data_IF_856588874420
#
_entry.id   IF_856588874420
#
_cell.length_a   1.000
_cell.length_b   1.000
_cell.length_c   1.000
_cell.angle_alpha   90.00
_cell.angle_beta   90.00
_cell.angle_gamma   90.00
#
_symmetry.space_group_name_H-M   'P 1'
#
loop_
_entity.id
_entity.type
_entity.pdbx_description
1 polymer ?
#
# COMPACT_ATOMS: atom_id res chain seq x y z
N UNK A 1 18.68 25.58 -15.59
CA UNK A 1 17.76 25.52 -15.94
C UNK A 1 17.39 24.32 -15.59
N UNK A 2 15.64 24.52 -15.58
CA UNK A 2 15.47 22.85 -14.95
C UNK A 2 15.20 21.96 -15.76
N UNK A 3 15.52 20.91 -15.89
CA UNK A 3 15.87 19.82 -16.49
C UNK A 3 15.00 18.45 -16.21
N UNK A 4 14.29 17.35 -16.76
CA UNK A 4 14.45 16.45 -16.09
C UNK A 4 15.11 14.85 -16.80
N UNK A 5 15.20 13.73 -15.93
CA UNK A 5 15.96 12.91 -16.33
C UNK A 5 15.57 11.59 -15.20
N UNK A 6 15.64 10.46 -15.96
CA UNK A 6 15.05 9.43 -15.24
C UNK A 6 16.31 9.19 -14.07
N UNK A 7 15.87 8.56 -13.06
CA UNK A 7 16.52 8.49 -12.17
C UNK A 7 17.42 7.82 -11.56
N UNK A 8 17.54 6.79 -12.99
CA UNK A 8 18.94 5.93 -13.32
C UNK A 8 20.17 6.88 -13.68
N UNK A 9 20.26 8.11 -13.26
CA UNK A 9 21.55 9.08 -13.47
C UNK A 9 21.81 9.50 -12.26
N UNK A 10 21.30 8.60 -11.42
CA UNK A 10 21.58 8.98 -9.92
C UNK A 10 22.44 7.48 -9.37
N UNK A 11 23.07 7.65 -8.18
CA UNK A 11 23.03 6.78 -7.17
C UNK A 11 22.58 6.50 -6.61
N UNK A 12 22.06 5.24 -5.92
CA UNK A 12 21.57 5.06 -4.70
C UNK A 12 21.66 6.10 -3.66
N UNK A 13 22.86 6.42 -3.47
CA UNK A 13 23.15 7.55 -2.01
C UNK A 13 22.89 8.82 -2.59
N UNK A 14 22.67 9.35 -4.01
CA UNK A 14 22.18 10.53 -4.12
C UNK A 14 20.75 10.68 -4.16
N UNK A 15 19.87 9.47 -4.44
CA UNK A 15 18.57 9.48 -4.61
C UNK A 15 18.33 9.55 -3.43
N UNK A 16 19.36 8.64 -2.10
CA UNK A 16 18.58 8.44 -0.98
C UNK A 16 18.53 10.12 -0.47
N UNK A 17 19.83 10.59 -1.05
CA UNK A 17 20.00 11.63 -0.09
C UNK A 17 18.83 13.01 -0.66
N UNK A 18 18.55 13.25 -2.06
CA UNK A 18 17.56 13.55 -2.65
C UNK A 18 16.35 13.14 -1.72
N UNK A 19 15.79 12.06 -1.90
CA UNK A 19 14.71 11.56 -1.04
C UNK A 19 14.78 12.43 0.15
N UNK A 20 15.55 12.39 1.25
CA UNK A 20 15.76 12.61 2.73
C UNK A 20 15.33 14.10 2.47
N UNK A 21 16.20 14.89 1.73
CA UNK A 21 15.83 16.19 1.77
C UNK A 21 14.92 17.06 1.05
N UNK A 22 14.26 15.96 -0.34
CA UNK A 22 12.45 16.30 -0.81
C UNK A 22 11.56 16.04 0.51
N UNK A 23 11.74 15.42 1.81
CA UNK A 23 10.98 15.20 2.38
C UNK A 23 11.39 16.21 3.83
N UNK A 24 12.00 17.10 4.27
CA UNK A 24 12.30 17.77 4.98
C UNK A 24 11.16 18.00 5.43
N UNK A 25 10.48 18.57 6.74
CA UNK A 25 9.48 19.40 6.56
C UNK A 25 8.33 18.33 6.75
N UNK A 26 8.35 17.26 6.00
CA UNK A 26 6.97 16.19 6.12
C UNK A 26 5.94 15.37 7.43
N UNK A 27 4.83 15.93 7.23
CA UNK A 27 4.25 15.44 8.39
C UNK A 27 4.56 14.14 9.06
N UNK A 28 5.10 13.37 8.55
CA UNK A 28 5.63 12.51 9.43
C UNK A 28 7.13 12.37 8.86
N UNK A 29 7.82 11.85 9.99
CA UNK A 29 9.83 11.84 9.58
C UNK A 29 9.94 10.63 8.37
N UNK A 30 9.99 10.95 7.41
CA UNK A 30 10.75 10.27 6.24
C UNK A 30 12.19 10.03 6.57
N UNK A 31 12.56 9.40 7.77
CA UNK A 31 14.25 9.12 7.98
C UNK A 31 14.15 7.80 7.47
N UNK A 32 14.64 7.46 6.51
CA UNK A 32 15.07 5.75 6.52
C UNK A 32 16.47 5.54 6.09
N UNK A 33 16.98 4.03 6.51
CA UNK A 33 18.37 4.60 6.43
C UNK A 33 18.79 4.15 4.68
N UNK A 34 19.89 3.51 4.44
CA UNK A 34 20.39 3.73 2.92
C UNK A 34 19.38 1.86 2.18
N UNK A 35 20.12 1.38 2.96
CA UNK A 35 19.55 -0.32 2.42
C UNK A 35 17.60 -0.18 2.31
N UNK A 36 17.30 0.83 3.51
CA UNK A 36 15.87 0.41 3.54
C UNK A 36 15.04 1.25 2.19
N UNK A 37 16.03 1.90 2.06
CA UNK A 37 15.34 2.71 0.98
C UNK A 37 15.70 2.10 -0.52
N UNK A 38 16.61 1.41 -0.85
CA UNK A 38 17.26 0.21 -1.67
C UNK A 38 16.36 -0.53 -1.59
N UNK A 39 15.78 -1.44 -0.82
CA UNK A 39 15.27 -2.40 -0.98
C UNK A 39 13.21 -2.03 -1.00
N UNK A 40 13.16 -0.72 -1.02
CA UNK A 40 11.75 -0.75 -1.73
C UNK A 40 11.81 -0.38 -3.43
N UNK A 41 12.97 -0.55 -3.96
CA UNK A 41 13.02 -0.76 -5.43
C UNK A 41 12.71 -2.40 -5.68
N UNK A 42 12.98 -3.15 -4.71
CA UNK A 42 12.38 -4.58 -4.73
C UNK A 42 11.11 -5.01 -4.31
N UNK A 43 10.87 -4.73 -2.98
CA UNK A 43 10.04 -4.63 -2.00
C UNK A 43 8.52 -4.25 -2.46
N UNK A 44 8.90 -2.76 -2.83
CA UNK A 44 8.09 -2.17 -3.34
C UNK A 44 7.24 -1.64 -4.88
N UNK A 45 8.60 -3.07 -5.97
CA UNK A 45 8.17 -2.50 -7.33
C UNK A 45 8.50 -1.53 -7.38
N UNK A 46 9.37 -0.69 -7.11
CA UNK A 46 9.81 0.92 -7.62
C UNK A 46 10.69 0.92 -8.52
N UNK A 47 11.23 1.44 -9.46
CA UNK A 47 11.81 1.55 -10.94
C UNK A 47 12.91 2.77 -10.90
N UNK A 48 13.99 3.19 -10.71
CA UNK A 48 14.92 3.82 -11.09
C UNK A 48 14.40 4.07 -12.61
N UNK A 49 14.42 3.39 -13.76
CA UNK A 49 14.40 3.54 -14.97
C UNK A 49 13.06 4.55 -16.15
N UNK A 50 11.87 4.42 -14.52
CA UNK A 50 10.40 4.90 -14.87
C UNK A 50 10.15 5.80 -13.72
N UNK A 51 11.28 6.47 -12.96
CA UNK A 51 10.89 7.38 -11.64
C UNK A 51 12.01 8.67 -11.99
N UNK A 52 11.29 10.03 -12.06
CA UNK A 52 11.39 10.98 -12.45
C UNK A 52 12.38 11.74 -11.29
N UNK A 53 13.54 12.39 -11.76
CA UNK A 53 14.51 13.39 -11.03
C UNK A 53 14.50 14.63 -11.68
N UNK A 54 13.91 15.78 -11.09
CA UNK A 54 14.19 16.82 -11.55
C UNK A 54 15.60 17.75 -11.59
N UNK A 55 16.06 18.08 -11.92
CA UNK A 55 17.38 19.15 -11.94
C UNK A 55 17.53 20.21 -12.41
N UNK A 56 17.97 21.01 -11.93
CA UNK A 56 18.78 22.34 -11.99
C UNK A 56 19.98 22.82 -12.28
N UNK A 57 20.20 22.87 -13.22
CA UNK A 57 21.77 22.25 -13.67
C UNK A 57 22.13 20.94 -13.86
N UNK A 58 22.92 20.67 -13.59
CA UNK A 58 23.31 19.37 -12.78
C UNK A 58 22.93 18.97 -11.26
N UNK A 59 22.44 19.79 -10.07
CA UNK A 59 21.75 19.72 -9.07
C UNK A 59 20.45 19.14 -9.11
N UNK A 60 20.17 17.70 -8.43
CA UNK A 60 18.93 16.94 -8.25
C UNK A 60 18.32 17.79 -7.22
N UNK A 61 16.65 18.47 -7.60
CA UNK A 61 15.99 19.27 -6.95
C UNK A 61 14.54 18.96 -6.72
N UNK A 62 14.17 17.62 -6.66
CA UNK A 62 13.02 17.12 -6.63
C UNK A 62 12.87 15.62 -7.57
N UNK A 63 11.95 14.52 -7.04
CA UNK A 63 11.70 13.46 -7.69
C UNK A 63 10.43 12.91 -7.29
N UNK A 64 9.77 11.83 -9.13
CA UNK A 64 8.77 11.10 -8.43
C UNK A 64 9.36 9.63 -8.24
N UNK A 65 9.03 8.94 -7.28
CA UNK A 65 9.27 7.11 -7.36
C UNK A 65 8.55 6.63 -7.53
N UNK A 66 8.29 5.78 -9.19
CA UNK A 66 7.63 5.05 -9.58
C UNK A 66 7.48 3.50 -9.89
N UNK A 67 6.72 2.82 -9.52
CA UNK A 67 6.48 1.71 -10.05
C UNK A 67 5.35 1.08 -10.85
N UNK A 68 5.47 0.13 -11.86
CA UNK A 68 4.17 -0.62 -12.39
C UNK A 68 4.43 -1.89 -12.68
N UNK A 69 2.71 -2.42 -12.73
CA UNK A 69 2.53 -3.65 -12.35
C UNK A 69 1.51 -4.12 -13.51
N UNK A 70 1.59 -5.31 -13.92
CA UNK A 70 -0.08 -5.94 -14.67
C UNK A 70 -0.56 -6.30 -13.78
N UNK A 71 -2.06 -6.07 -14.15
CA UNK A 71 -3.06 -6.65 -13.58
C UNK A 71 -4.19 -7.39 -14.52
N UNK A 72 -4.18 -8.34 -14.83
CA UNK A 72 -5.50 -8.83 -15.95
C UNK A 72 -5.01 -7.96 -17.06
N UNK A 73 -4.35 -8.23 -17.33
CA UNK A 73 -3.52 -6.86 -18.70
C UNK A 73 -4.06 -5.60 -18.94
N UNK A 74 -4.06 -4.77 -18.23
CA UNK A 74 -3.86 -3.82 -17.74
C UNK A 74 -2.47 -3.18 -16.83
N UNK A 75 -1.87 -2.35 -17.21
CA UNK A 75 -1.11 -1.72 -16.58
C UNK A 75 -1.23 -0.53 -15.51
N UNK A 76 -1.12 -0.77 -14.02
CA UNK A 76 -1.33 0.04 -12.98
C UNK A 76 -0.06 1.02 -12.95
N UNK A 77 0.19 2.23 -12.46
CA UNK A 77 1.57 2.74 -11.79
C UNK A 77 1.12 3.21 -10.64
N UNK A 78 2.56 3.25 -10.09
CA UNK A 78 2.26 3.96 -8.42
C UNK A 78 3.15 5.01 -8.66
N UNK A 79 2.89 6.14 -7.72
CA UNK A 79 3.48 7.15 -7.23
C UNK A 79 3.89 6.70 -6.18
N UNK A 80 5.08 6.47 -5.60
CA UNK A 80 5.67 5.89 -4.36
C UNK A 80 6.04 6.66 -3.42
N UNK A 81 6.10 8.02 -4.33
CA UNK A 81 6.71 9.20 -3.28
C UNK A 81 7.27 10.38 -4.09
N UNK A 82 6.65 11.57 -3.93
CA UNK A 82 7.01 13.00 -4.72
C UNK A 82 7.92 13.78 -3.33
N UNK A 83 8.75 14.24 -3.51
CA UNK A 83 9.60 15.33 -3.05
C UNK A 83 10.42 16.49 -3.75
N UNK A 84 10.47 17.49 -3.23
CA UNK A 84 11.00 18.77 -4.16
C UNK A 84 11.60 19.37 -2.56
N UNK A 85 12.90 19.54 -2.89
CA UNK A 85 13.93 19.99 -1.74
C UNK A 85 13.75 21.79 -1.54
N UNK A 86 13.69 21.99 0.09
CA UNK A 86 12.55 23.42 0.51
C UNK A 86 13.00 24.53 -0.45
N UNK A 87 14.14 24.94 -0.60
CA UNK A 87 14.65 25.84 -1.55
C UNK A 87 13.59 26.01 -2.94
N UNK A 88 13.18 24.89 -3.18
CA UNK A 88 12.44 25.11 -4.83
C UNK A 88 11.22 24.90 -4.65
N UNK A 89 10.26 24.80 -3.13
CA UNK A 89 9.36 24.75 -3.26
C UNK A 89 8.50 26.10 -3.08
N UNK A 90 7.30 26.17 -3.18
CA UNK A 90 6.12 27.34 -3.78
C UNK A 90 6.49 28.08 -5.24
N UNK A 91 7.41 27.42 -5.98
CA UNK A 91 7.46 28.13 -7.60
C UNK A 91 6.87 27.34 -8.12
N UNK A 92 6.07 26.03 -7.70
CA UNK A 92 4.85 25.53 -8.64
C UNK A 92 5.62 24.61 -9.38
N UNK A 93 6.66 24.31 -9.27
CA UNK A 93 7.59 23.10 -9.91
C UNK A 93 6.93 21.86 -9.71
N UNK A 94 5.96 21.37 -8.50
CA UNK A 94 5.60 20.32 -8.30
C UNK A 94 4.42 19.70 -9.73
N UNK A 95 4.18 20.90 -10.39
CA UNK A 95 3.00 20.59 -11.31
C UNK A 95 3.63 20.32 -12.59
N UNK A 96 4.71 20.44 -12.55
CA UNK A 96 5.68 19.98 -14.06
C UNK A 96 5.83 18.97 -13.88
N UNK A 97 6.79 18.84 -12.54
CA UNK A 97 7.35 17.68 -11.98
C UNK A 97 6.28 16.22 -12.22
N UNK A 98 5.16 16.37 -11.56
CA UNK A 98 3.95 15.64 -12.14
C UNK A 98 3.54 15.00 -13.26
N UNK A 99 3.27 16.34 -13.90
CA UNK A 99 3.22 16.25 -15.74
C UNK A 99 4.12 15.12 -15.42
N UNK A 100 5.61 15.97 -16.18
CA UNK A 100 6.72 15.05 -16.19
C UNK A 100 6.47 13.46 -16.14
N UNK A 101 6.29 13.06 -14.98
CA UNK A 101 6.29 11.90 -14.72
C UNK A 101 4.94 10.64 -15.11
N UNK A 102 3.98 11.62 -15.20
CA UNK A 102 2.65 11.10 -15.70
C UNK A 102 2.91 10.67 -17.38
N UNK A 103 3.47 11.90 -18.15
CA UNK A 103 3.97 12.00 -19.55
C UNK A 103 4.69 10.23 -19.72
N UNK A 104 5.70 10.29 -18.84
CA UNK A 104 6.58 8.84 -18.97
C UNK A 104 5.67 7.69 -19.09
N UNK A 105 4.96 7.61 -17.86
CA UNK A 105 3.82 7.07 -17.59
C UNK A 105 3.16 6.72 -19.13
N UNK A 106 2.55 7.75 -19.66
CA UNK A 106 1.60 7.04 -20.89
C UNK A 106 2.74 6.71 -21.61
N UNK A 107 4.18 7.03 -22.26
CA UNK A 107 5.28 6.45 -22.69
C UNK A 107 4.89 4.92 -22.67
N UNK A 108 4.47 4.98 -21.58
CA UNK A 108 4.89 3.25 -20.90
C UNK A 108 3.79 2.36 -21.40
N UNK A 109 2.64 3.02 -21.51
CA UNK A 109 1.67 2.31 -22.48
C UNK A 109 0.31 1.96 -20.60
N UNK A 110 0.52 3.04 -19.45
CA UNK A 110 0.14 2.63 -18.44
C UNK A 110 -1.47 2.95 -18.67
N UNK A 111 -2.33 2.16 -17.92
CA UNK A 111 -3.62 2.47 -18.17
C UNK A 111 -4.05 2.74 -16.96
N UNK A 112 -3.91 3.21 -15.85
CA UNK A 112 -4.32 3.93 -14.20
C UNK A 112 -2.99 4.09 -13.80
N UNK A 113 -3.10 5.29 -13.49
CA UNK A 113 -1.70 6.07 -12.22
C UNK A 113 -2.31 6.23 -10.97
N UNK A 114 -1.78 5.78 -9.68
CA UNK A 114 -2.34 5.85 -8.25
C UNK A 114 -1.22 6.64 -7.51
N UNK A 115 -2.09 6.68 -6.41
CA UNK A 115 -0.94 7.17 -5.32
C UNK A 115 -2.05 7.04 -4.03
N UNK A 116 -1.07 6.75 -2.83
CA UNK A 116 -1.38 7.44 -1.55
C UNK A 116 -1.11 8.88 -0.88
N UNK A 117 -1.75 9.78 -0.54
CA UNK A 117 -1.81 10.62 0.07
C UNK A 117 -2.08 11.05 1.74
N UNK A 118 -1.28 11.35 2.63
CA UNK A 118 -2.09 11.58 4.02
C UNK A 118 -3.18 12.78 3.86
N UNK A 119 -3.85 12.66 4.75
CA UNK A 119 -5.32 12.89 4.19
C UNK A 119 -5.44 14.63 4.69
N UNK A 120 -4.41 14.60 6.25
CA UNK A 120 -3.82 16.01 6.25
C UNK A 120 -2.75 16.88 5.12
N UNK A 121 -2.68 16.56 4.20
CA UNK A 121 -1.37 16.96 3.21
C UNK A 121 -2.28 17.13 2.06
N UNK A 122 -3.18 18.28 2.48
CA UNK A 122 -3.99 19.09 1.45
C UNK A 122 -3.35 20.17 0.34
N UNK A 123 -2.06 20.40 0.75
CA UNK A 123 -1.40 20.93 -0.69
C UNK A 123 -0.99 19.68 -1.76
N UNK A 124 -0.64 18.81 -0.96
CA UNK A 124 -0.30 17.33 -2.17
C UNK A 124 -1.32 16.79 -2.99
N UNK A 125 -2.59 16.62 -1.63
CA UNK A 125 -3.81 16.26 -2.47
C UNK A 125 -4.52 17.29 -3.36
N UNK A 126 -4.36 18.96 -3.64
CA UNK A 126 -4.92 19.77 -4.32
C UNK A 126 -3.55 19.70 -5.75
N UNK A 127 -2.66 19.50 -5.37
CA UNK A 127 -1.39 19.49 -6.45
C UNK A 127 -1.63 17.95 -7.65
N UNK A 128 -2.08 16.93 -7.24
CA UNK A 128 -2.46 15.92 -7.40
C UNK A 128 -3.73 15.81 -8.35
N UNK A 129 -4.95 16.40 -7.79
CA UNK A 129 -5.96 16.92 -8.11
C UNK A 129 -6.15 17.73 -9.87
N UNK A 130 -4.91 19.00 -9.33
CA UNK A 130 -4.67 19.78 -10.28
C UNK A 130 -4.20 18.83 -11.89
N UNK A 131 -3.37 17.65 -11.29
CA UNK A 131 -3.50 17.15 -12.38
C UNK A 131 -3.67 16.03 -13.10
N UNK A 132 -5.41 15.42 -12.26
CA UNK A 132 -6.41 15.32 -13.03
C UNK A 132 -6.54 13.86 -12.25
N UNK A 133 -5.27 13.45 -11.03
CA UNK A 133 -6.18 12.53 -10.22
C UNK A 133 -7.31 12.61 -9.04
N UNK A 134 -8.13 11.74 -8.84
CA UNK A 134 -9.20 11.75 -8.14
C UNK A 134 -8.94 10.89 -7.37
N UNK A 135 -9.67 11.32 -5.91
CA UNK A 135 -9.75 11.06 -4.77
C UNK A 135 -10.93 9.78 -4.67
N UNK A 136 -10.66 8.57 -5.11
CA UNK A 136 -11.83 7.10 -5.16
C UNK A 136 -11.85 6.39 -3.94
N UNK A 137 -11.47 6.76 -2.62
CA UNK A 137 -11.26 5.84 -1.47
C UNK A 137 -10.81 6.83 -0.17
N UNK A 138 -11.04 6.43 0.81
CA UNK A 138 -9.96 7.43 2.41
C UNK A 138 -9.37 5.45 2.98
N UNK A 139 -8.22 5.81 3.26
CA UNK A 139 -7.45 4.19 3.73
C UNK A 139 -7.76 5.18 5.43
N UNK A 140 -7.93 3.86 6.26
CA UNK A 140 -8.10 3.70 7.63
C UNK A 140 -6.70 2.92 8.13
N UNK A 141 -5.99 3.39 9.20
CA UNK A 141 -5.17 2.42 9.79
C UNK A 141 -5.90 1.95 11.67
N UNK A 142 -5.97 1.10 11.47
CA UNK A 142 -6.76 0.28 12.61
C UNK A 142 -5.59 -0.80 13.64
N UNK A 143 -5.86 -0.52 15.08
CA UNK A 143 -4.89 -1.44 16.00
C UNK A 143 -5.76 -1.57 17.24
N UNK A 144 -5.02 -2.79 17.49
CA UNK A 144 -5.80 -3.88 19.04
C UNK A 144 -4.16 -4.13 19.28
N UNK A 145 -4.87 -4.47 21.04
CA UNK A 145 -3.61 -5.25 21.62
C UNK A 145 -4.18 -5.95 22.66
N UNK A 146 -3.25 -7.08 23.04
CA UNK A 146 -3.73 -8.11 24.00
C UNK A 146 -4.69 -9.55 23.54
N UNK A 147 -5.28 -10.07 24.37
CA UNK A 147 -6.07 -10.93 23.57
C UNK A 147 -7.46 -10.67 23.24
N UNK A 148 -8.17 -11.21 22.01
CA UNK A 148 -8.99 -10.57 21.64
C UNK A 148 -10.44 -12.17 21.70
N UNK A 149 -11.31 -11.81 21.52
CA UNK A 149 -12.56 -12.50 21.63
C UNK A 149 -12.52 -13.62 20.20
N UNK A 150 -12.13 -14.54 20.24
CA UNK A 150 -11.53 -15.80 19.57
C UNK A 150 -13.24 -16.73 19.52
N UNK A 151 -13.53 -16.99 18.46
CA UNK A 151 -14.95 -17.90 18.19
C UNK A 151 -14.32 -19.27 17.63
N UNK A 152 -14.22 -20.13 18.78
CA UNK A 152 -14.18 -21.34 17.91
C UNK A 152 -15.50 -21.61 17.15
N UNK A 153 -16.39 -21.85 16.76
CA UNK A 153 -17.53 -21.98 16.74
C UNK A 153 -17.52 -21.50 15.37
N UNK A 154 -17.08 -20.68 14.89
CA UNK A 154 -17.03 -19.41 13.72
C UNK A 154 -15.73 -20.35 13.07
N UNK A 155 -14.54 -20.50 13.72
CA UNK A 155 -13.44 -21.24 13.43
C UNK A 155 -14.06 -22.61 12.83
N UNK A 156 -14.56 -23.28 13.21
CA UNK A 156 -14.85 -24.51 12.87
C UNK A 156 -15.73 -24.78 11.94
N UNK A 157 -16.25 -24.07 11.39
CA UNK A 157 -17.43 -23.99 10.08
C UNK A 157 -16.54 -24.19 9.03
N UNK A 158 -15.67 -23.83 8.86
CA UNK A 158 -14.34 -23.74 7.95
C UNK A 158 -13.23 -24.36 7.96
N UNK A 159 -12.76 -25.04 6.57
CA UNK A 159 -11.49 -25.25 6.08
C UNK A 159 -10.34 -23.72 6.45
N UNK A 160 -9.19 -23.63 7.57
CA UNK A 160 -8.56 -22.57 7.18
C UNK A 160 -7.21 -23.42 6.53
N UNK A 161 -6.81 -22.62 5.62
CA UNK A 161 -5.31 -22.58 4.87
C UNK A 161 -4.39 -21.56 5.40
N UNK A 162 -3.54 -21.94 5.75
CA UNK A 162 -2.54 -20.53 5.77
C UNK A 162 -1.39 -21.11 4.75
N UNK A 163 -1.13 -20.23 3.71
CA UNK A 163 -0.21 -20.10 2.22
C UNK A 163 0.63 -19.00 2.14
N UNK A 164 1.62 -19.18 1.60
CA UNK A 164 2.67 -18.11 1.11
C UNK A 164 1.72 -16.59 0.98
N UNK A 165 1.49 -15.59 0.91
CA UNK A 165 0.92 -14.88 0.29
C UNK A 165 0.98 -14.90 -1.32
N UNK A 166 2.39 -15.32 -1.63
CA UNK A 166 3.13 -15.58 -3.13
C UNK A 166 2.11 -15.97 -4.19
N UNK A 167 1.58 -17.35 -3.12
CA UNK A 167 0.68 -18.12 -4.05
C UNK A 167 -0.96 -17.61 -3.81
N UNK A 168 -1.20 -16.78 -2.90
CA UNK A 168 -2.76 -16.38 -3.04
C UNK A 168 -2.49 -14.89 -4.42
N UNK A 169 -1.56 -14.32 -5.11
CA UNK A 169 -1.62 -13.24 -5.75
C UNK A 169 -2.42 -13.56 -6.93
N UNK A 170 -2.62 -14.93 -7.03
CA UNK A 170 -3.89 -15.56 -8.54
C UNK A 170 -5.11 -15.77 -7.85
N UNK A 171 -5.25 -15.49 -6.65
CA UNK A 171 -6.93 -15.92 -6.53
C UNK A 171 -7.78 -14.30 -6.83
N UNK A 172 -8.95 -15.37 -7.76
CA UNK A 172 -10.06 -14.60 -7.80
C UNK A 172 -10.62 -13.42 -7.04
N UNK A 173 -10.55 -13.80 -5.87
CA UNK A 173 -10.95 -13.07 -4.12
C UNK A 173 -10.29 -11.60 -3.80
N UNK A 174 -9.11 -11.25 -4.53
CA UNK A 174 -9.09 -9.95 -4.23
C UNK A 174 -9.08 -9.44 -5.63
N UNK A 175 -9.46 -8.06 -5.46
CA UNK A 175 -9.77 -6.82 -5.96
C UNK A 175 -8.46 -6.20 -6.75
N UNK A 176 -8.44 -6.21 -8.16
CA UNK A 176 -7.69 -6.05 -9.00
C UNK A 176 -6.85 -4.52 -8.85
N UNK A 177 -7.88 -3.38 -8.64
CA UNK A 177 -7.40 -2.23 -8.12
C UNK A 177 -7.55 -1.94 -6.56
N UNK A 178 -6.43 -1.74 -5.98
CA UNK A 178 -6.49 -1.73 -4.77
C UNK A 178 -5.06 -0.57 -4.06
N UNK A 179 -5.10 -0.43 -3.24
CA UNK A 179 -3.87 1.05 -2.40
C UNK A 179 -2.30 -0.49 -3.06
N UNK A 180 -1.36 0.37 -3.71
CA UNK A 180 0.02 -0.39 -4.10
C UNK A 180 0.24 -1.16 -3.20
N UNK A 181 0.42 -0.13 -1.24
CA UNK A 181 1.27 -0.91 -0.42
C UNK A 181 0.45 -2.41 -0.14
N UNK A 182 -0.67 -2.57 -0.40
CA UNK A 182 -1.31 -3.90 0.06
C UNK A 182 -2.01 -4.79 -0.92
N UNK A 183 -1.52 -4.23 -1.96
CA UNK A 183 -1.21 -4.54 -3.70
C UNK A 183 -1.23 -6.94 -2.87
N UNK A 184 -1.87 -7.85 -3.41
CA UNK A 184 -1.73 -9.35 -3.17
C UNK A 184 -0.16 -9.43 -3.70
N UNK A 185 0.07 -8.79 -4.91
CA UNK A 185 1.85 -8.97 -5.78
C UNK A 185 2.50 -8.32 -4.96
N UNK A 186 2.50 -7.30 -3.74
CA UNK A 186 3.46 -6.17 -3.35
C UNK A 186 3.71 -7.21 -2.11
N UNK A 187 2.79 -7.16 -1.22
CA UNK A 187 2.74 -7.59 -0.19
C UNK A 187 3.81 -9.02 -0.20
N UNK A 188 3.52 -9.88 -0.49
CA UNK A 188 4.40 -11.00 -0.24
C UNK A 188 6.17 -11.02 -0.55
N UNK A 189 6.58 -9.87 -1.47
CA UNK A 189 8.05 -9.52 -1.22
C UNK A 189 8.57 -9.27 -0.31
N UNK A 190 7.61 -8.87 0.93
CA UNK A 190 8.23 -8.95 2.37
C UNK A 190 7.47 -9.80 3.53
N UNK A 191 7.58 -11.26 2.99
CA UNK A 191 7.34 -12.44 3.83
C UNK A 191 5.59 -12.09 4.13
N UNK A 192 4.82 -12.19 3.35
CA UNK A 192 3.19 -12.20 4.18
C UNK A 192 2.80 -13.47 3.74
N UNK A 193 1.52 -13.60 3.91
CA UNK A 193 1.33 -14.77 4.23
C UNK A 193 -0.44 -14.78 3.98
N UNK A 194 -1.13 -15.69 2.85
CA UNK A 194 -2.31 -15.88 3.35
C UNK A 194 -2.82 -16.40 4.05
N UNK A 195 -4.60 -16.15 4.53
CA UNK A 195 -5.53 -17.30 5.57
C UNK A 195 -6.87 -17.28 4.65
N UNK A 196 -6.55 -18.65 3.94
CA UNK A 196 -8.01 -19.13 3.23
C UNK A 196 -8.65 -19.43 4.01
N UNK A 197 -10.40 -19.05 4.02
CA UNK A 197 -11.30 -19.84 4.21
C UNK A 197 -12.25 -20.63 3.28
N UNK A 198 -12.48 -21.86 3.66
CA UNK A 198 -13.42 -22.48 2.55
C UNK A 198 -14.26 -23.54 3.03
N UNK A 199 -14.88 -23.72 2.70
CA UNK A 199 -16.17 -24.39 2.69
C UNK A 199 -16.32 -25.58 1.35
N UNK A 200 -16.41 -26.92 1.20
CA UNK A 200 -17.09 -27.48 0.31
C UNK A 200 -15.73 -27.40 -0.83
N UNK A 201 -15.05 -27.03 -0.74
CA UNK A 201 -13.77 -27.03 -1.64
C UNK A 201 -13.87 -25.53 -2.19
N UNK A 202 -14.89 -24.61 -1.89
CA UNK A 202 -14.75 -23.10 -2.58
C UNK A 202 -14.50 -22.44 -1.48
N UNK A 203 -13.81 -21.67 -1.94
CA UNK A 203 -12.61 -19.93 -1.43
C UNK A 203 -13.58 -19.37 -1.25
N UNK A 204 -14.33 -18.85 0.47
CA UNK A 204 -15.32 -18.35 0.19
C UNK A 204 -14.55 -17.11 0.35
N UNK A 205 -13.14 -16.44 1.79
CA UNK A 205 -12.90 -15.30 1.92
C UNK A 205 -11.50 -15.99 2.10
N UNK A 206 -10.59 -14.65 2.25
CA UNK A 206 -9.12 -14.64 2.31
C UNK A 206 -8.71 -13.34 3.43
N UNK A 207 -7.41 -13.08 3.82
CA UNK A 207 -7.38 -12.35 4.37
C UNK A 207 -5.71 -12.52 3.74
N UNK A 208 -4.81 -10.78 3.87
CA UNK A 208 -3.35 -11.13 3.60
C UNK A 208 -3.01 -10.32 5.07
N UNK A 209 -1.87 -11.11 6.04
CA UNK A 209 -1.17 -10.30 7.20
C UNK A 209 0.06 -10.90 7.08
N UNK A 210 1.28 -10.04 8.20
CA UNK A 210 2.50 -10.35 7.68
C UNK A 210 2.57 -10.00 9.34
N UNK A 211 3.34 -11.50 10.36
CA UNK A 211 3.35 -11.85 11.24
C UNK A 211 4.78 -11.15 11.38
N UNK A 212 5.31 -10.12 12.41
CA UNK A 212 6.34 -9.73 12.93
C UNK A 212 6.87 -10.82 14.22
N UNK A 213 8.10 -11.90 13.50
CA UNK A 213 8.30 -12.29 15.05
C UNK A 213 9.28 -12.13 15.70
N UNK A 214 9.83 -12.42 16.98
CA UNK A 214 10.74 -12.26 17.78
C UNK A 214 11.94 -13.27 17.04
N UNK A 215 13.04 -12.74 17.76
CA UNK A 215 14.18 -13.73 17.81
C UNK A 215 13.51 -15.21 18.27
N UNK A 216 13.18 -16.17 18.28
CA UNK A 216 12.60 -17.19 19.11
C UNK A 216 11.56 -17.92 18.55
N UNK A 217 10.93 -17.32 17.48
CA UNK A 217 9.55 -18.16 16.92
C UNK A 217 7.95 -17.28 17.90
N UNK A 218 8.29 -16.83 18.89
CA UNK A 218 7.05 -16.14 19.27
C UNK A 218 6.56 -14.77 18.47
N UNK A 219 5.54 -14.68 17.83
CA UNK A 219 4.81 -13.79 17.76
C UNK A 219 4.98 -12.16 18.33
N UNK A 220 5.22 -10.94 17.93
CA UNK A 220 5.21 -9.69 18.62
C UNK A 220 4.04 -9.03 17.95
N UNK A 221 4.09 -9.02 17.15
CA UNK A 221 2.49 -8.51 15.92
C UNK A 221 2.32 -8.79 14.79
N UNK A 222 1.43 -8.60 14.41
CA UNK A 222 0.38 -9.09 12.87
C UNK A 222 -0.35 -7.78 12.58
N UNK A 223 0.18 -7.55 10.95
CA UNK A 223 -0.29 -6.47 10.44
C UNK A 223 -1.13 -6.82 9.51
N UNK A 224 -2.43 -6.90 9.30
CA UNK A 224 -3.49 -6.77 7.92
C UNK A 224 -3.32 -6.11 6.98
N UNK A 225 -3.15 -6.48 5.84
CA UNK A 225 -2.74 -5.77 4.65
C UNK A 225 -3.85 -5.71 3.82
N UNK A 226 -4.97 -6.88 3.32
CA UNK A 226 -5.84 -6.72 2.79
C UNK A 226 -7.16 -8.04 3.15
N UNK A 227 -8.12 -8.09 2.84
CA UNK A 227 -9.24 -8.87 3.14
C UNK A 227 -10.23 -8.79 2.44
N UNK A 228 -10.71 -10.04 2.05
CA UNK A 228 -11.99 -9.61 0.99
C UNK A 228 -12.82 -11.24 0.99
N UNK A 229 -13.79 -11.48 0.48
CA UNK A 229 -14.87 -12.55 0.51
C UNK A 229 -15.67 -12.26 -0.33
N UNK A 230 -16.18 -13.67 -0.71
CA UNK A 230 -17.48 -13.53 -1.81
C UNK A 230 -18.70 -13.35 -1.02
N UNK A 231 -18.90 -11.84 -1.70
CA UNK A 231 -20.37 -11.59 -1.11
C UNK A 231 -21.66 -11.97 -1.57
N UNK A 232 -21.69 -12.40 -2.30
CA UNK A 232 -22.86 -13.19 -2.97
C UNK A 232 -22.98 -14.60 -2.08
N UNK A 233 -22.13 -15.29 -1.62
CA UNK A 233 -22.22 -16.33 -0.78
C UNK A 233 -22.71 -16.25 0.78
N UNK A 234 -23.92 -16.74 1.18
CA UNK A 234 -24.26 -16.68 2.44
C UNK A 234 -23.71 -16.76 3.50
N UNK A 235 -22.47 -17.32 3.20
CA UNK A 235 -21.44 -17.93 4.34
C UNK A 235 -20.37 -16.93 4.31
N UNK A 236 -19.98 -16.10 3.38
CA UNK A 236 -18.66 -15.51 2.87
C UNK A 236 -18.68 -14.44 4.13
N UNK A 237 -19.38 -13.35 4.73
CA UNK A 237 -19.13 -12.99 5.84
C UNK A 237 -18.58 -13.68 6.94
N UNK A 238 -19.26 -14.35 7.07
CA UNK A 238 -18.38 -15.83 8.45
C UNK A 238 -17.23 -16.46 8.52
N UNK A 239 -16.82 -16.28 6.65
CA UNK A 239 -15.63 -17.21 6.42
C UNK A 239 -14.54 -15.93 7.02
N UNK A 240 -14.60 -14.70 6.33
CA UNK A 240 -13.99 -13.84 6.41
C UNK A 240 -13.81 -13.19 7.81
N UNK A 241 -14.65 -13.56 9.07
CA UNK A 241 -14.19 -13.74 10.35
C UNK A 241 -13.44 -14.32 10.79
N UNK A 242 -13.71 -15.99 10.37
CA UNK A 242 -13.15 -16.97 10.76
C UNK A 242 -11.06 -16.71 10.03
N UNK A 243 -11.53 -16.49 8.87
CA UNK A 243 -9.95 -15.68 8.26
C UNK A 243 -8.96 -14.73 9.30
N UNK A 244 -10.07 -14.11 9.57
CA UNK A 244 -9.32 -12.74 10.24
C UNK A 244 -8.99 -13.16 11.73
N UNK A 245 -9.87 -13.90 12.85
CA UNK A 245 -9.59 -14.61 13.52
C UNK A 245 -8.23 -14.96 14.12
N UNK A 246 -8.25 -16.19 12.70
CA UNK A 246 -7.06 -17.31 12.69
C UNK A 246 -5.06 -15.87 12.45
N UNK A 247 -5.72 -15.38 11.04
CA UNK A 247 -4.79 -14.64 10.25
C UNK A 247 -4.51 -13.88 11.31
N UNK A 248 -5.12 -12.58 12.15
CA UNK A 248 -4.66 -11.92 13.26
C UNK A 248 -4.29 -12.24 14.70
N UNK A 249 -4.30 -13.91 14.64
CA UNK A 249 -4.02 -14.29 15.76
C UNK A 249 -4.64 -13.88 17.17
N UNK A 250 -6.19 -13.92 17.11
CA UNK A 250 -6.95 -13.28 18.00
C UNK A 250 -6.44 -14.29 19.54
N UNK A 251 -6.49 -14.98 20.01
CA UNK A 251 -6.27 -16.59 20.72
C UNK A 251 -4.82 -15.66 21.21
N UNK A 252 -3.96 -14.72 20.88
CA UNK A 252 -2.50 -14.18 21.40
C UNK A 252 -2.55 -12.81 21.85
N UNK A 253 -1.61 -12.54 23.04
CA UNK A 253 -1.52 -11.43 23.51
C UNK A 253 -0.50 -10.86 22.84
N UNK A 254 -0.61 -9.86 21.53
CA UNK A 254 0.17 -8.91 21.02
C UNK A 254 -0.97 -7.88 19.98
N UNK A 255 0.26 -7.47 19.64
CA UNK A 255 -0.03 -6.32 18.79
C UNK A 255 -0.72 -6.51 17.85
N UNK A 256 -1.38 -6.06 17.12
CA UNK A 256 -2.25 -5.74 15.62
C UNK A 256 -2.35 -4.43 15.06
N UNK A 257 -2.22 -4.53 13.35
CA UNK A 257 -2.30 -2.94 13.23
C UNK A 257 -2.65 -3.66 11.92
N UNK A 258 -3.73 -2.30 11.20
CA UNK A 258 -3.81 -2.83 9.70
C UNK A 258 -3.51 -1.89 8.96
N UNK A 259 -3.47 -1.82 7.68
CA UNK A 259 -2.41 -1.05 6.88
C UNK A 259 -3.34 -0.74 5.98
N UNK A 260 -4.07 0.69 5.30
CA UNK A 260 -4.29 0.99 3.99
C UNK A 260 -5.61 0.30 4.06
N UNK A 261 -6.65 0.16 4.76
CA UNK A 261 -7.65 -0.10 4.60
C UNK A 261 -9.01 0.36 4.09
N UNK A 262 -9.47 0.21 2.90
CA UNK A 262 -9.99 1.42 1.79
C UNK A 262 -11.62 1.02 3.12
N UNK A 263 -11.99 2.42 2.91
CA UNK A 263 -13.36 2.71 3.45
C UNK A 263 -14.57 1.98 3.07
N UNK A 264 -14.68 2.16 1.86
CA UNK A 264 -15.53 0.88 0.78
C UNK A 264 -15.65 -0.71 1.42
N UNK A 265 -14.32 -0.97 2.40
CA UNK A 265 -14.75 -2.59 3.09
C UNK A 265 -15.41 -2.26 4.35
N UNK A 266 -16.48 -1.67 4.18
CA UNK A 266 -18.00 -1.77 5.50
C UNK A 266 -18.14 -2.88 5.91
N UNK A 267 -17.71 -3.85 5.10
CA UNK A 267 -18.66 -5.50 6.05
C UNK A 267 -18.08 -6.06 6.71
N UNK A 268 -16.88 -5.49 7.09
CA UNK A 268 -15.71 -6.26 8.02
C UNK A 268 -15.88 -4.98 9.24
N UNK A 269 -15.78 -3.79 8.67
CA UNK A 269 -14.71 -2.91 10.00
C UNK A 269 -15.58 -2.99 10.84
N UNK A 270 -17.24 -3.20 10.92
CA UNK A 270 -17.63 -3.86 12.40
C UNK A 270 -17.12 -4.42 13.46
N UNK A 271 -16.90 -5.77 12.35
CA UNK A 271 -16.63 -6.75 12.99
C UNK A 271 -14.77 -6.37 13.92
N UNK A 272 -14.08 -5.74 13.19
CA UNK A 272 -12.79 -5.33 13.88
C UNK A 272 -12.57 -4.20 14.96
N UNK A 273 -14.21 -3.31 15.06
CA UNK A 273 -14.75 -2.76 16.34
C UNK A 273 -15.17 -3.11 17.06
N UNK A 274 -15.66 -4.13 16.73
CA UNK A 274 -16.65 -5.18 18.13
C UNK A 274 -15.09 -6.18 18.87
N UNK A 275 -14.62 -6.43 18.10
CA UNK A 275 -13.32 -7.02 18.64
C UNK A 275 -12.28 -5.99 19.25
N UNK A 276 -12.20 -5.04 19.69
CA UNK A 276 -11.64 -4.12 19.98
C UNK A 276 -10.56 -3.29 19.37
N UNK A 277 -10.66 -3.19 17.96
CA UNK A 277 -9.65 -2.41 17.29
C UNK A 277 -10.00 -0.80 17.08
N UNK A 278 -8.99 -0.18 17.27
CA UNK A 278 -9.56 1.92 17.18
C UNK A 278 -8.88 2.32 16.16
N UNK A 279 -9.51 3.02 15.56
CA UNK A 279 -9.09 3.70 14.40
C UNK A 279 -7.88 4.80 14.93
N UNK A 280 -6.71 4.78 14.14
CA UNK A 280 -5.67 5.63 14.55
C UNK A 280 -6.55 7.40 14.29
N UNK A 281 -5.19 8.13 14.41
CA UNK A 281 -6.14 9.87 13.91
C UNK A 281 -5.28 9.78 12.78
N UNK A 282 -4.84 8.88 11.68
CA UNK A 282 -4.09 8.88 10.94
C UNK A 282 -4.79 8.47 9.75
N UNK A 283 -4.82 9.21 8.46
CA UNK A 283 -5.58 8.31 7.56
C UNK A 283 -5.09 9.01 6.21
N UNK A 284 -5.18 8.04 5.00
CA UNK A 284 -4.77 8.82 4.05
C UNK A 284 -6.03 8.39 2.42
N UNK A 285 -5.53 9.35 1.40
CA UNK A 285 -7.20 9.09 0.44
C UNK A 285 -6.25 8.10 -0.32
N UNK A 286 -6.57 7.55 -1.01
CA UNK A 286 -6.27 6.76 -2.35
C UNK A 286 -6.94 7.57 -3.80
N UNK A 287 -6.00 7.74 -4.34
CA UNK A 287 -6.35 8.95 -5.56
C UNK A 287 -5.55 7.47 -7.24
N UNK A 288 -6.68 7.88 -7.83
CA UNK A 288 -6.21 7.55 -9.68
C UNK A 288 -6.68 8.04 -10.56
N UNK A 289 -5.88 8.23 -11.34
CA UNK A 289 -5.94 8.97 -12.71
C UNK A 289 -5.67 7.89 -14.13
N UNK A 290 -6.73 7.56 -14.65
CA UNK A 290 -6.76 7.05 -16.15
C UNK A 290 -6.06 8.03 -17.16
N UNK A 291 -5.01 7.14 -17.42
CA UNK A 291 -4.01 7.78 -18.68
C UNK A 291 -4.78 7.20 -19.83
N UNK A 292 -5.30 6.27 -20.12
CA UNK A 292 -5.75 5.38 -21.36
C UNK A 292 -6.87 5.09 -21.26
N UNK A 293 -8.01 5.72 -22.11
CA UNK A 293 -9.18 5.16 -22.38
C UNK A 293 -9.01 3.38 -23.13
#
# INVERSE_FOLDING_TARGET
MITFKTMEHLTFKEAHELFINGFEGYFTPMKMPLDAFIARFGNDNLSAGISIVMFDEDRPVGFVLQGIREVNGEKIAWNGGTGIIPEYRGKKLGTILIEKALELLSQQKVNIATLEALSINQPAIKLYEKVGYKVVDTLHFWEAEGVLNYDEKIASEFELKRIPALQAVNSIIFPALVPWQVDPSITPKAGGEAIIAMKDSEVLAACLVRTKQKFGSEAEGVTLFQASTNNEHPDGIRALQAALQEGLHFNRSIKRNTYNLEDKMQNFLPFLKNNGFKNTDISQVFMTKQLME
#
